data_IF_328942163058
#
_entry.id   IF_328942163058
#
_cell.length_a   1.000
_cell.length_b   1.000
_cell.length_c   1.000
_cell.angle_alpha   90.00
_cell.angle_beta   90.00
_cell.angle_gamma   90.00
#
_symmetry.space_group_name_H-M   'P 1'
#
loop_
_entity.id
_entity.type
_entity.pdbx_description
1 polymer ?
#
# COMPACT_ATOMS: atom_id res chain seq x y z
N UNK A 1 34.56 24.03 29.13
CA UNK A 1 33.43 23.39 29.26
C UNK A 1 33.61 22.59 29.68
N UNK A 2 32.83 21.93 30.85
CA UNK A 2 32.91 21.22 31.96
C UNK A 2 32.27 19.55 31.27
N UNK A 3 33.15 18.77 32.03
CA UNK A 3 32.31 17.07 31.69
C UNK A 3 31.07 17.17 32.23
N UNK A 4 30.46 17.72 33.13
CA UNK A 4 29.03 17.63 33.24
C UNK A 4 28.03 18.10 31.95
N UNK A 5 28.72 19.63 31.35
CA UNK A 5 27.84 20.49 30.24
C UNK A 5 27.34 19.19 29.17
N UNK A 6 28.34 18.34 28.87
CA UNK A 6 28.51 17.36 28.05
C UNK A 6 27.91 16.13 28.22
N UNK A 7 27.40 15.95 29.41
CA UNK A 7 26.63 14.95 29.92
C UNK A 7 24.97 15.02 29.83
N UNK A 8 24.78 16.64 29.86
CA UNK A 8 23.59 16.83 29.87
C UNK A 8 23.42 17.41 28.34
N UNK A 9 23.71 17.63 27.77
CA UNK A 9 24.09 17.52 26.14
C UNK A 9 23.44 16.11 25.07
N UNK A 10 24.08 15.28 25.33
CA UNK A 10 24.08 13.96 25.55
C UNK A 10 23.04 13.26 25.96
N UNK A 11 22.22 13.76 27.33
CA UNK A 11 20.71 13.26 27.55
C UNK A 11 19.86 14.04 26.78
N UNK A 12 20.24 15.36 26.51
CA UNK A 12 18.99 16.19 25.65
C UNK A 12 18.71 15.79 24.37
N UNK A 13 19.66 15.18 24.01
CA UNK A 13 20.07 14.73 22.42
C UNK A 13 19.17 12.89 22.45
N UNK A 14 19.38 12.38 23.32
CA UNK A 14 18.50 11.14 23.62
C UNK A 14 16.88 11.24 23.75
N UNK A 15 16.75 12.57 24.80
CA UNK A 15 15.33 12.77 24.89
C UNK A 15 14.26 13.08 23.38
N UNK A 16 14.81 13.29 22.91
CA UNK A 16 14.19 14.06 21.52
C UNK A 16 13.04 12.90 20.87
N UNK A 17 13.34 12.03 21.25
CA UNK A 17 13.06 10.69 20.04
C UNK A 17 11.74 10.06 20.39
N UNK A 18 11.07 10.40 21.32
CA UNK A 18 9.55 10.06 21.73
C UNK A 18 8.70 11.21 21.28
N UNK A 19 8.50 11.15 19.76
CA UNK A 19 7.80 11.57 19.14
C UNK A 19 7.07 10.87 18.42
N UNK A 20 5.67 10.80 18.92
CA UNK A 20 4.86 9.52 18.22
C UNK A 20 4.71 9.55 16.96
N UNK A 21 5.74 9.91 15.87
CA UNK A 21 5.89 10.06 14.60
C UNK A 21 6.09 8.53 13.67
N UNK A 22 5.97 8.11 12.88
CA UNK A 22 5.79 6.71 12.00
C UNK A 22 6.97 7.11 11.37
N UNK A 23 8.00 6.78 11.54
CA UNK A 23 9.53 7.02 11.16
C UNK A 23 10.03 6.27 9.62
N UNK A 24 10.25 6.12 8.82
CA UNK A 24 10.72 6.13 7.94
C UNK A 24 11.28 4.67 7.85
N UNK A 25 12.07 4.15 8.74
CA UNK A 25 12.54 2.79 9.41
C UNK A 25 11.27 1.53 9.48
N UNK A 26 10.38 2.96 10.34
CA UNK A 26 9.01 1.55 10.75
C UNK A 26 8.50 1.28 9.36
N UNK A 27 8.17 2.24 8.46
CA UNK A 27 7.47 2.12 6.69
C UNK A 27 8.69 0.54 6.21
N UNK A 28 9.51 1.03 6.22
CA UNK A 28 10.64 0.00 5.49
C UNK A 28 10.80 -1.31 6.22
N UNK A 29 10.71 -1.59 7.70
CA UNK A 29 10.61 -2.53 8.53
C UNK A 29 9.04 -3.31 7.90
N UNK A 30 8.03 -2.64 8.64
CA UNK A 30 6.69 -2.83 7.76
C UNK A 30 6.82 -3.68 6.06
N UNK A 31 7.14 -2.89 5.29
CA UNK A 31 7.08 -3.34 3.85
C UNK A 31 7.99 -4.85 3.62
N UNK A 32 9.40 -4.86 4.63
CA UNK A 32 10.02 -6.13 4.23
C UNK A 32 8.98 -7.04 5.34
N UNK A 33 8.33 -6.94 6.47
CA UNK A 33 7.63 -7.78 6.94
C UNK A 33 7.14 -8.24 6.28
N UNK A 34 5.81 -7.55 5.79
CA UNK A 34 4.45 -7.86 4.84
C UNK A 34 5.22 -7.07 2.98
N UNK A 35 6.39 -7.59 2.39
CA UNK A 35 6.63 -7.70 0.76
C UNK A 35 5.69 -8.74 0.33
N UNK A 36 5.14 -10.09 0.65
CA UNK A 36 4.49 -10.68 -0.26
C UNK A 36 2.95 -9.69 -0.13
N UNK A 37 2.33 -9.30 0.58
CA UNK A 37 0.92 -8.20 0.88
C UNK A 37 1.34 -7.15 -0.16
N UNK A 38 2.69 -6.53 -0.07
CA UNK A 38 2.96 -5.44 -0.87
C UNK A 38 3.04 -5.65 -2.36
N UNK A 39 3.88 -6.74 -2.96
CA UNK A 39 3.94 -7.15 -4.13
C UNK A 39 2.55 -7.81 -5.09
N UNK A 40 1.58 -8.30 -4.05
CA UNK A 40 0.47 -8.72 -4.44
C UNK A 40 -0.71 -7.88 -4.92
N UNK A 41 -0.80 -7.02 -3.82
CA UNK A 41 -1.39 -5.00 -4.27
C UNK A 41 -0.97 -4.71 -5.50
N UNK A 42 0.65 -4.55 -5.78
CA UNK A 42 1.27 -4.19 -7.18
C UNK A 42 0.42 -4.57 -8.10
N UNK A 43 0.82 -6.19 -7.59
CA UNK A 43 0.46 -7.06 -8.84
C UNK A 43 -1.12 -6.42 -9.21
N UNK A 44 -1.86 -6.79 -8.53
CA UNK A 44 -3.39 -6.27 -8.73
C UNK A 44 -3.62 -5.15 -9.37
N UNK A 45 -3.17 -4.10 -9.20
CA UNK A 45 -2.77 -2.75 -9.16
C UNK A 45 -2.60 -3.00 -10.87
N UNK A 46 -1.47 -3.35 -11.19
CA UNK A 46 -0.98 -3.20 -12.71
C UNK A 46 -2.29 -4.36 -13.39
N UNK A 47 -2.35 -5.33 -12.97
CA UNK A 47 -3.90 -6.17 -13.97
C UNK A 47 -4.73 -5.47 -14.16
N UNK A 48 -5.08 -4.30 -12.85
CA UNK A 48 -5.85 -3.75 -13.27
C UNK A 48 -6.13 -2.91 -14.16
N UNK A 49 -5.20 -1.86 -14.63
CA UNK A 49 -4.74 -0.97 -15.43
C UNK A 49 -4.15 -1.18 -16.65
N UNK A 50 -3.65 -2.56 -16.73
CA UNK A 50 -3.75 -3.45 -18.04
C UNK A 50 -4.99 -3.88 -18.60
N UNK A 51 -5.72 -4.03 -17.75
CA UNK A 51 -7.27 -4.54 -18.51
C UNK A 51 -7.56 -3.30 -18.77
N UNK A 52 -8.06 -2.12 -17.82
CA UNK A 52 -8.30 -1.06 -18.43
C UNK A 52 -7.66 -0.23 -20.08
N UNK A 53 -6.00 -0.32 -20.28
CA UNK A 53 -5.64 0.06 -21.15
C UNK A 53 -5.74 -0.88 -21.92
N UNK A 54 -6.06 -2.08 -21.81
CA UNK A 54 -6.38 -2.57 -22.95
C UNK A 54 -7.65 -2.71 -23.58
N UNK A 55 -8.52 -2.81 -22.87
CA UNK A 55 -10.28 -2.62 -23.00
C UNK A 55 -10.66 -1.53 -23.89
N UNK A 56 -9.51 -0.49 -23.76
CA UNK A 56 -10.06 1.19 -24.35
C UNK A 56 -9.63 0.66 -25.78
N UNK A 57 -10.57 1.33 -26.92
CA UNK A 57 -10.51 1.23 -28.68
C UNK A 57 -9.24 2.03 -28.65
N UNK A 58 -8.35 1.84 -29.50
CA UNK A 58 -7.44 2.96 -29.84
C UNK A 58 -7.48 3.91 -30.46
N UNK A 59 -7.08 4.83 -30.19
CA UNK A 59 -7.52 6.10 -31.08
C UNK A 59 -6.13 6.43 -32.01
N UNK A 60 -6.19 7.11 -33.44
CA UNK A 60 -5.63 7.39 -33.96
C UNK A 60 -5.60 8.94 -34.64
N UNK A 61 -4.09 10.15 -34.35
CA UNK A 61 -4.46 11.10 -34.47
C UNK A 61 -3.80 11.58 -35.71
N UNK A 62 -4.20 12.21 -36.38
CA UNK A 62 -3.55 12.85 -37.85
C UNK A 62 -3.89 14.51 -37.87
N UNK A 63 -2.55 14.78 -38.24
CA UNK A 63 -2.86 16.30 -38.26
C UNK A 63 -2.70 16.81 -39.46
N UNK A 64 -3.11 17.83 -40.36
CA UNK A 64 -2.62 18.58 -41.05
C UNK A 64 -2.63 20.07 -40.22
N UNK A 65 -1.49 20.68 -41.35
CA UNK A 65 -1.05 22.26 -40.63
C UNK A 65 -1.29 23.17 -42.06
N UNK A 66 -1.78 24.21 -41.91
CA UNK A 66 -2.12 24.96 -42.38
C UNK A 66 -1.12 26.39 -42.56
N UNK A 67 -0.98 26.98 -43.13
CA UNK A 67 0.08 28.55 -43.16
C UNK A 67 -1.11 29.64 -43.54
N UNK A 68 -1.25 30.77 -42.48
CA UNK A 68 -1.78 31.93 -43.23
C UNK A 68 -1.05 32.86 -43.82
N UNK A 69 -0.91 33.47 -45.19
CA UNK A 69 -0.60 34.74 -45.56
C UNK A 69 -0.96 35.57 -45.74
N UNK A 70 -0.44 36.60 -46.08
CA UNK A 70 -1.31 37.57 -46.50
C UNK A 70 -1.23 37.73 -47.90
N UNK A 71 -2.04 38.22 -48.14
CA UNK A 71 -1.94 38.83 -49.75
C UNK A 71 -2.20 39.93 -49.96
N UNK A 72 -0.75 40.74 -50.38
CA UNK A 72 -1.35 42.19 -50.73
C UNK A 72 -1.61 42.95 -52.39
N UNK A 73 -2.51 43.62 -51.95
CA UNK A 73 -3.29 44.11 -53.08
C UNK A 73 -2.35 44.92 -54.31
N UNK A 74 -1.54 44.71 -53.88
CA UNK A 74 -0.19 45.16 -54.55
C UNK A 74 0.22 44.22 -55.56
N UNK A 75 0.06 42.95 -55.02
CA UNK A 75 0.71 41.85 -55.66
C UNK A 75 -0.12 41.16 -56.45
N UNK A 76 -1.36 41.52 -56.56
CA UNK A 76 -2.71 40.69 -57.19
C UNK A 76 -2.73 42.06 -58.74
N UNK A 77 -1.86 43.39 -58.42
CA UNK A 77 -1.99 44.44 -59.42
C UNK A 77 -0.54 44.56 -60.08
N UNK A 78 0.30 43.46 -59.85
CA UNK A 78 1.61 43.32 -60.48
C UNK A 78 2.48 44.49 -59.83
N UNK A 79 2.22 45.14 -59.03
CA UNK A 79 3.19 46.34 -58.26
C UNK A 79 3.76 45.73 -57.41
N UNK A 80 4.99 46.09 -57.09
CA UNK A 80 5.53 45.76 -55.81
C UNK A 80 5.46 46.35 -54.18
N UNK A 81 5.13 45.44 -53.86
CA UNK A 81 4.51 45.94 -52.07
C UNK A 81 5.79 46.39 -51.16
N UNK A 82 5.25 47.54 -51.04
CA UNK A 82 6.15 47.84 -49.77
C UNK A 82 6.72 47.60 -48.17
N UNK A 83 7.66 47.29 -47.90
CA UNK A 83 7.50 47.09 -45.76
C UNK A 83 6.65 47.55 -45.50
N UNK A 84 5.92 47.80 -45.42
CA UNK A 84 5.10 49.06 -44.15
C UNK A 84 3.80 48.00 -44.49
N UNK A 85 3.28 47.62 -45.66
CA UNK A 85 2.45 46.85 -45.94
C UNK A 85 2.34 45.24 -45.37
N UNK A 86 3.52 44.95 -45.85
CA UNK A 86 4.25 43.19 -45.22
C UNK A 86 3.95 43.25 -43.57
N UNK A 87 4.32 44.52 -42.85
CA UNK A 87 4.51 44.54 -41.65
C UNK A 87 3.01 44.80 -41.06
N UNK A 88 1.96 45.60 -42.02
CA UNK A 88 0.49 45.63 -41.41
C UNK A 88 0.26 44.34 -41.68
N UNK A 89 0.07 43.66 -42.77
CA UNK A 89 -0.12 42.45 -43.00
C UNK A 89 0.19 41.57 -41.93
N UNK A 90 1.44 41.36 -41.42
CA UNK A 90 1.55 40.07 -40.73
C UNK A 90 0.96 40.69 -39.66
N UNK A 91 0.79 41.55 -39.12
CA UNK A 91 0.27 41.75 -37.53
C UNK A 91 -1.35 41.40 -37.97
N UNK A 92 -2.09 41.88 -39.12
CA UNK A 92 -3.35 41.78 -39.28
C UNK A 92 -3.38 39.96 -39.33
N UNK A 93 -2.83 38.98 -39.39
CA UNK A 93 -2.83 38.02 -39.44
C UNK A 93 -2.39 37.59 -38.30
N UNK A 94 -1.65 37.93 -37.48
CA UNK A 94 -1.28 37.86 -35.92
C UNK A 94 -2.49 38.28 -34.76
N UNK A 95 -2.92 38.71 -35.44
CA UNK A 95 -4.52 39.14 -34.50
C UNK A 95 -5.86 38.71 -34.75
N UNK A 96 -5.79 37.94 -36.28
CA UNK A 96 -6.91 36.82 -36.90
C UNK A 96 -6.67 35.03 -36.35
N UNK A 97 -5.36 35.30 -36.68
CA UNK A 97 -4.98 33.61 -36.41
C UNK A 97 -5.68 32.87 -35.55
N UNK A 98 -5.65 33.31 -34.24
CA UNK A 98 -6.39 32.94 -33.28
C UNK A 98 -8.00 32.69 -33.09
N UNK A 99 -8.55 33.54 -34.32
CA UNK A 99 -9.96 32.88 -34.38
C UNK A 99 -10.15 31.59 -35.25
N UNK A 100 -8.86 31.41 -35.86
CA UNK A 100 -9.11 30.03 -36.98
C UNK A 100 -9.41 28.94 -36.39
N UNK A 101 -9.20 28.46 -35.09
CA UNK A 101 -9.29 27.00 -34.06
C UNK A 101 -10.69 27.01 -34.11
N UNK A 102 -11.23 27.92 -33.59
CA UNK A 102 -13.08 28.37 -33.61
C UNK A 102 -13.60 27.99 -34.45
N UNK A 103 -13.17 28.65 -35.75
CA UNK A 103 -13.96 28.78 -37.12
C UNK A 103 -13.89 27.53 -37.39
N UNK A 104 -13.41 26.42 -37.37
CA UNK A 104 -12.77 24.67 -37.37
C UNK A 104 -13.96 24.21 -36.88
N UNK A 105 -14.57 24.49 -35.80
CA UNK A 105 -15.83 23.90 -35.33
C UNK A 105 -17.17 24.48 -35.43
N UNK A 106 -17.09 25.06 -36.17
CA UNK A 106 -18.47 25.24 -36.40
C UNK A 106 -19.07 24.48 -37.81
N UNK A 107 -20.65 24.36 -37.72
CA UNK A 107 -21.41 23.82 -38.75
C UNK A 107 -21.23 24.02 -39.84
N UNK A 108 -20.48 25.25 -40.75
CA UNK A 108 -19.91 25.84 -41.87
C UNK A 108 -18.91 25.00 -42.12
N UNK A 109 -17.60 24.90 -41.46
CA UNK A 109 -16.91 24.13 -41.56
C UNK A 109 -17.00 22.35 -41.97
N UNK A 110 -17.91 21.82 -40.86
CA UNK A 110 -17.74 20.61 -40.43
C UNK A 110 -19.14 19.75 -41.27
N UNK A 111 -20.53 20.37 -41.27
CA UNK A 111 -21.20 19.55 -42.60
C UNK A 111 -20.57 19.27 -43.65
N UNK A 112 -19.70 20.44 -44.62
CA UNK A 112 -19.63 19.87 -45.76
C UNK A 112 -18.39 18.90 -45.22
N UNK A 113 -17.82 18.14 -44.27
CA UNK A 113 -17.18 17.42 -44.77
C UNK A 113 -17.50 16.17 -44.39
N UNK A 114 -18.59 16.15 -43.05
CA UNK A 114 -19.64 14.71 -42.97
C UNK A 114 -20.16 14.69 -44.59
N UNK A 115 -20.88 15.51 -45.43
CA UNK A 115 -21.58 15.53 -46.58
C UNK A 115 -20.47 15.09 -47.37
N UNK A 116 -19.32 15.15 -47.61
CA UNK A 116 -18.62 15.27 -48.28
C UNK A 116 -17.59 13.42 -48.39
N UNK A 117 -17.34 13.09 -47.18
CA UNK A 117 -16.96 11.65 -46.39
C UNK A 117 -18.09 10.41 -46.30
N UNK A 118 -19.54 11.22 -46.40
CA UNK A 118 -20.52 10.37 -46.03
C UNK A 118 -20.20 9.79 -44.74
N UNK A 119 -20.04 10.68 -43.56
CA UNK A 119 -19.44 10.05 -42.46
C UNK A 119 -21.29 10.04 -41.92
N UNK A 120 -21.02 8.82 -40.69
CA UNK A 120 -22.47 8.63 -40.02
C UNK A 120 -22.13 9.32 -38.67
N UNK A 121 -22.19 10.38 -38.76
CA UNK A 121 -21.67 11.18 -37.60
C UNK A 121 -22.65 12.46 -37.37
N UNK A 122 -22.90 13.48 -36.15
CA UNK A 122 -23.55 14.49 -36.12
C UNK A 122 -22.12 15.60 -35.92
N UNK A 123 -22.19 16.68 -36.38
CA UNK A 123 -21.40 18.03 -36.37
C UNK A 123 -20.73 17.57 -35.09
N UNK A 124 -21.76 17.67 -33.95
CA UNK A 124 -21.29 17.73 -32.57
C UNK A 124 -20.20 17.02 -32.57
N UNK A 125 -20.38 15.78 -32.69
CA UNK A 125 -20.10 14.38 -32.41
C UNK A 125 -18.30 14.59 -33.50
N UNK A 126 -18.46 15.17 -34.46
CA UNK A 126 -17.33 15.30 -35.15
C UNK A 126 -16.42 16.41 -34.60
N UNK A 127 -17.25 17.71 -34.07
CA UNK A 127 -16.58 18.67 -33.37
C UNK A 127 -15.40 18.40 -32.00
N UNK A 128 -16.20 17.02 -31.53
CA UNK A 128 -15.27 16.58 -30.32
C UNK A 128 -14.49 15.79 -30.77
N UNK A 129 -14.25 15.15 -31.47
CA UNK A 129 -13.07 14.30 -32.65
C UNK A 129 -11.61 15.16 -32.84
N UNK A 130 -12.66 16.47 -33.56
CA UNK A 130 -11.49 17.70 -34.28
C UNK A 130 -11.08 18.71 -32.84
N UNK A 131 -9.80 18.89 -33.23
CA UNK A 131 -9.01 19.90 -32.21
C UNK A 131 -8.09 21.12 -33.50
N UNK A 132 -8.39 22.15 -32.91
CA UNK A 132 -7.40 23.21 -33.89
C UNK A 132 -6.57 23.90 -32.81
N UNK A 133 -5.89 23.81 -33.02
CA UNK A 133 -4.39 24.86 -32.05
C UNK A 133 -3.40 26.25 -33.42
N UNK A 134 -3.39 27.27 -32.70
CA UNK A 134 -1.95 27.74 -33.33
C UNK A 134 -0.98 27.69 -32.03
N UNK A 135 0.30 27.02 -33.00
CA UNK A 135 1.27 26.93 -31.99
C UNK A 135 2.21 28.56 -32.00
N UNK A 136 2.50 29.22 -30.25
CA UNK A 136 2.70 29.89 -30.35
C UNK A 136 3.66 30.63 -30.98
N UNK A 137 3.61 32.11 -31.31
CA UNK A 137 4.15 32.71 -32.42
C UNK A 137 4.41 32.42 -33.63
N UNK A 138 3.83 31.24 -34.24
CA UNK A 138 3.60 31.08 -35.81
C UNK A 138 2.17 31.30 -36.44
N UNK A 139 2.51 31.76 -37.81
CA UNK A 139 1.46 31.73 -38.38
C UNK A 139 0.66 30.49 -39.22
N UNK A 140 1.03 29.37 -38.10
CA UNK A 140 0.58 27.92 -38.63
C UNK A 140 -1.10 27.79 -38.00
N UNK A 141 -1.75 27.29 -38.67
CA UNK A 141 -3.16 26.35 -37.94
C UNK A 141 -3.10 25.10 -38.26
N UNK A 142 -2.66 24.22 -36.97
CA UNK A 142 -2.63 22.58 -36.96
C UNK A 142 -4.03 22.20 -36.63
N UNK A 143 -4.26 20.84 -37.51
CA UNK A 143 -5.97 20.58 -37.56
C UNK A 143 -5.61 19.38 -37.04
N UNK A 144 -5.59 19.08 -36.13
CA UNK A 144 -5.84 17.39 -35.56
C UNK A 144 -7.35 16.74 -34.85
N UNK A 145 -7.25 15.03 -35.80
CA UNK A 145 -8.15 14.69 -35.81
C UNK A 145 -7.97 13.39 -35.11
N UNK A 146 -9.14 12.86 -34.48
CA UNK A 146 -9.07 11.62 -33.46
C UNK A 146 -9.77 10.73 -34.04
N UNK A 147 -9.71 9.29 -34.53
CA UNK A 147 -10.13 8.40 -35.12
C UNK A 147 -9.69 6.86 -34.67
N UNK A 148 -10.85 5.95 -34.02
CA UNK A 148 -10.29 4.44 -34.44
C UNK A 148 -9.55 4.18 -35.78
N UNK A 149 -10.29 5.08 -36.96
CA UNK A 149 -9.53 4.25 -37.77
C UNK A 149 -8.61 5.58 -38.47
N UNK A 150 -7.48 4.89 -38.61
CA UNK A 150 -5.96 5.88 -39.11
C UNK A 150 -6.23 6.36 -40.25
N UNK A 151 -6.70 5.71 -41.48
CA UNK A 151 -7.58 6.43 -42.61
C UNK A 151 -8.36 7.51 -42.93
N UNK A 152 -9.50 7.00 -42.14
CA UNK A 152 -10.27 7.99 -41.74
C UNK A 152 -10.02 9.25 -40.77
N UNK A 153 -8.67 9.01 -40.15
CA UNK A 153 -8.67 10.54 -39.31
C UNK A 153 -7.56 11.32 -40.24
N UNK A 154 -6.85 10.51 -40.64
CA UNK A 154 -6.34 11.51 -42.27
C UNK A 154 -6.96 11.77 -43.07
N UNK A 155 -8.06 11.34 -43.72
CA UNK A 155 -9.07 12.30 -45.17
C UNK A 155 -10.09 13.03 -43.99
N UNK A 156 -10.31 13.13 -43.16
CA UNK A 156 -10.97 13.68 -42.22
C UNK A 156 -10.67 15.23 -41.78
N UNK A 157 -8.99 15.05 -41.32
CA UNK A 157 -8.26 16.05 -40.98
C UNK A 157 -8.11 16.80 -42.41
N UNK A 158 -8.04 16.46 -43.50
CA UNK A 158 -7.78 16.69 -44.92
C UNK A 158 -8.63 17.40 -45.18
N UNK A 159 -10.08 17.31 -45.20
CA UNK A 159 -11.14 17.85 -45.74
C UNK A 159 -11.53 19.14 -45.04
N UNK A 160 -11.13 18.97 -43.79
CA UNK A 160 -11.38 19.91 -42.08
C UNK A 160 -10.49 21.07 -43.17
N UNK A 161 -8.95 20.86 -43.05
CA UNK A 161 -8.40 21.90 -43.36
C UNK A 161 -8.48 22.58 -44.89
N UNK A 162 -9.35 21.59 -45.70
CA UNK A 162 -9.88 22.20 -46.87
C UNK A 162 -10.92 23.28 -47.37
N UNK A 163 -11.61 22.91 -46.27
CA UNK A 163 -13.12 23.47 -45.84
C UNK A 163 -12.84 24.96 -45.53
N UNK A 164 -12.01 24.54 -43.52
CA UNK A 164 -11.66 25.84 -43.73
C UNK A 164 -11.05 27.01 -44.22
N UNK A 165 -10.15 26.49 -45.36
CA UNK A 165 -9.34 27.53 -45.95
C UNK A 165 -10.61 28.02 -47.22
N UNK A 166 -11.25 26.89 -47.70
CA UNK A 166 -12.68 27.64 -48.15
C UNK A 166 -13.91 28.49 -47.59
N UNK A 167 -14.02 28.28 -46.68
CA UNK A 167 -14.60 29.47 -45.69
C UNK A 167 -13.87 30.56 -45.39
N UNK A 168 -12.47 30.32 -45.06
CA UNK A 168 -12.41 31.74 -44.97
C UNK A 168 -12.07 32.82 -45.97
N UNK A 169 -11.67 31.90 -47.10
CA UNK A 169 -11.42 32.53 -48.52
C UNK A 169 -13.07 33.47 -49.11
N UNK A 170 -14.14 32.22 -48.93
CA UNK A 170 -15.28 32.62 -48.97
C UNK A 170 -16.39 33.34 -48.68
N UNK A 171 -16.32 33.54 -47.02
CA UNK A 171 -17.28 33.95 -46.49
C UNK A 171 -16.89 35.47 -45.74
N UNK A 172 -15.55 36.10 -45.54
CA UNK A 172 -15.02 37.24 -45.01
C UNK A 172 -15.22 38.38 -45.66
N UNK A 173 -15.15 37.89 -47.43
CA UNK A 173 -15.35 39.14 -48.33
C UNK A 173 -16.25 38.85 -49.20
N UNK A 174 -17.59 38.23 -49.27
CA UNK A 174 -18.46 38.53 -50.36
C UNK A 174 -19.32 39.93 -49.80
N UNK A 175 -19.07 40.73 -50.82
CA UNK A 175 -19.80 42.11 -50.92
C UNK A 175 -20.40 42.11 -52.65
N UNK A 176 -21.66 42.06 -52.93
CA UNK A 176 -22.54 42.11 -54.17
C UNK A 176 -21.29 43.44 -55.01
N UNK A 177 -20.98 42.87 -55.81
CA UNK A 177 -20.34 43.76 -56.62
C UNK A 177 -18.94 43.80 -57.27
N UNK A 178 -17.82 44.12 -56.41
CA UNK A 178 -16.68 44.07 -56.64
C UNK A 178 -15.93 42.94 -55.86
N UNK A 179 -14.87 42.61 -57.11
CA UNK A 179 -14.34 41.01 -56.56
C UNK A 179 -13.15 41.57 -55.14
N UNK A 180 -13.57 41.68 -54.13
CA UNK A 180 -12.53 41.61 -52.55
C UNK A 180 -11.74 40.22 -52.54
N UNK A 181 -10.50 40.36 -52.82
CA UNK A 181 -9.58 39.03 -52.83
C UNK A 181 -9.39 39.22 -51.13
N UNK A 182 -10.19 37.79 -50.29
CA UNK A 182 -9.28 37.86 -49.25
C UNK A 182 -7.87 37.98 -48.51
N UNK A 183 -7.65 39.39 -47.98
CA UNK A 183 -5.91 39.40 -47.78
C UNK A 183 -5.94 38.14 -47.00
N UNK A 184 -6.33 37.17 -46.59
CA UNK A 184 -5.77 36.00 -45.82
C UNK A 184 -5.72 34.81 -46.74
N UNK A 185 -4.74 34.30 -46.90
CA UNK A 185 -4.44 32.91 -47.93
C UNK A 185 -4.33 31.91 -46.97
N UNK A 186 -5.33 30.96 -46.62
CA UNK A 186 -4.98 29.70 -45.99
C UNK A 186 -3.69 28.84 -47.01
N UNK A 187 -3.21 28.19 -46.79
CA UNK A 187 -2.16 27.37 -47.81
C UNK A 187 -2.03 25.71 -46.75
N UNK A 188 -2.41 24.71 -47.12
CA UNK A 188 -2.10 23.45 -46.96
C UNK A 188 -0.46 23.00 -47.17
N UNK A 189 0.42 23.47 -46.10
CA UNK A 189 1.75 23.14 -45.81
C UNK A 189 2.18 22.11 -45.72
N UNK A 190 1.13 21.05 -44.83
CA UNK A 190 1.47 19.61 -44.47
C UNK A 190 -0.11 19.00 -44.69
N UNK A 191 0.11 17.53 -45.23
CA UNK A 191 -1.44 17.20 -45.32
C UNK A 191 -0.79 16.01 -44.60
N UNK A 192 -2.37 15.60 -44.03
CA UNK A 192 -2.36 14.85 -42.78
C UNK A 192 -2.03 12.99 -43.24
N UNK A 193 -1.32 12.31 -42.65
CA UNK A 193 -1.02 11.37 -42.98
C UNK A 193 -1.71 10.31 -41.79
N UNK A 194 -2.15 9.00 -42.38
CA UNK A 194 -2.50 8.08 -41.56
C UNK A 194 -1.57 7.67 -40.66
N UNK A 195 -1.68 8.21 -38.94
CA UNK A 195 -0.74 7.59 -38.54
C UNK A 195 -0.46 5.61 -38.49
N UNK A 196 0.65 5.48 -38.14
CA UNK A 196 0.97 4.03 -37.95
C UNK A 196 1.23 3.34 -36.71
N UNK A 197 0.73 4.17 -35.58
CA UNK A 197 0.71 3.85 -33.93
C UNK A 197 -0.81 4.62 -33.54
N UNK A 198 -0.97 3.95 -32.79
CA UNK A 198 -2.00 4.72 -31.74
C UNK A 198 -1.42 6.11 -30.97
N UNK A 199 -1.77 7.29 -30.85
CA UNK A 199 -1.72 8.03 -30.16
C UNK A 199 -2.61 8.23 -28.36
N UNK A 200 -3.57 7.25 -27.95
CA UNK A 200 -3.97 6.72 -26.98
C UNK A 200 -4.96 5.39 -27.09
N UNK A 201 -4.82 5.01 -25.88
CA UNK A 201 -3.80 5.10 -24.81
C UNK A 201 -2.85 5.02 -24.92
N UNK A 202 -1.90 5.89 -24.16
CA UNK A 202 -0.33 5.80 -24.06
C UNK A 202 0.15 4.70 -23.08
N UNK A 203 0.09 3.52 -23.69
CA UNK A 203 0.27 2.44 -23.04
C UNK A 203 1.77 2.50 -21.86
N UNK A 204 2.87 3.25 -22.52
CA UNK A 204 3.94 3.18 -21.29
C UNK A 204 3.55 4.00 -20.53
N UNK A 205 2.80 5.36 -20.57
CA UNK A 205 2.53 6.22 -19.68
C UNK A 205 1.72 5.56 -18.66
N UNK A 206 0.66 4.83 -18.84
CA UNK A 206 -0.65 4.43 -18.16
C UNK A 206 0.86 3.42 -17.01
N UNK A 207 1.18 2.50 -17.88
CA UNK A 207 2.02 1.33 -16.99
C UNK A 207 2.92 1.97 -16.00
N UNK A 208 3.50 3.11 -16.35
CA UNK A 208 4.64 3.92 -15.61
C UNK A 208 3.80 4.42 -14.29
N UNK A 209 2.51 5.09 -14.83
CA UNK A 209 1.62 5.63 -13.68
C UNK A 209 1.05 4.48 -12.72
N UNK A 210 0.62 3.52 -13.08
CA UNK A 210 0.32 2.11 -12.61
C UNK A 210 1.20 1.59 -11.77
N UNK A 211 2.59 1.57 -12.15
CA UNK A 211 3.68 0.91 -11.15
C UNK A 211 3.96 2.18 -9.85
N UNK A 212 3.93 3.38 -10.22
CA UNK A 212 3.95 4.32 -9.33
C UNK A 212 2.88 4.32 -8.04
N UNK A 213 1.60 3.92 -8.68
CA UNK A 213 0.48 4.10 -8.04
C UNK A 213 0.69 2.39 -7.04
N UNK A 214 0.84 1.44 -7.34
CA UNK A 214 0.77 0.79 -7.43
C UNK A 214 1.81 0.42 -6.31
N UNK A 215 3.06 0.61 -6.71
CA UNK A 215 3.92 1.09 -5.45
C UNK A 215 3.51 1.67 -3.99
N UNK A 216 3.05 3.08 -4.33
CA UNK A 216 2.23 3.70 -3.45
C UNK A 216 1.25 2.71 -2.24
N UNK A 217 0.27 2.38 -2.83
CA UNK A 217 -0.71 1.56 -2.28
C UNK A 217 -0.11 0.22 -2.18
N UNK A 218 0.88 -0.79 -2.31
CA UNK A 218 1.34 -1.64 -1.63
C UNK A 218 2.37 -1.16 -0.20
N UNK A 219 3.01 -0.24 -0.41
CA UNK A 219 3.30 0.25 0.92
C UNK A 219 2.53 0.54 1.98
N UNK A 220 1.27 1.20 1.51
CA UNK A 220 0.08 1.85 2.57
C UNK A 220 -0.82 0.18 2.96
N UNK A 221 -0.88 -0.32 2.21
CA UNK A 221 -1.47 -1.84 2.09
C UNK A 221 -0.78 -2.45 3.58
N UNK A 222 1.01 -2.49 3.01
CA UNK A 222 1.93 -3.39 4.43
C UNK A 222 1.53 -2.59 5.52
N UNK A 223 1.63 -1.72 5.59
CA UNK A 223 1.64 -0.78 6.81
C UNK A 223 0.28 -0.73 7.49
N UNK A 224 -0.94 -0.64 7.26
CA UNK A 224 -1.82 -0.75 7.60
C UNK A 224 -2.18 -2.26 7.94
N UNK A 225 -1.76 -3.50 6.94
CA UNK A 225 -1.51 -4.49 7.76
C UNK A 225 -0.48 -4.60 9.24
N UNK A 226 0.47 -4.04 9.23
CA UNK A 226 1.91 -3.94 10.54
C UNK A 226 0.91 -3.70 11.31
N UNK A 227 0.15 -2.53 11.23
CA UNK A 227 -0.56 -1.82 12.50
C UNK A 227 -1.60 -3.01 13.03
N UNK A 228 -1.61 -3.61 12.37
CA UNK A 228 -3.59 -4.36 12.68
C UNK A 228 -2.60 -5.83 13.28
N UNK A 229 -1.09 -6.24 12.95
CA UNK A 229 -0.21 -7.14 13.45
C UNK A 229 0.22 -7.48 14.69
N UNK A 230 -0.90 -7.35 16.32
CA UNK A 230 -0.74 -7.43 17.45
C UNK A 230 -0.27 -8.91 18.19
N UNK A 231 0.58 -9.49 17.23
CA UNK A 231 1.16 -10.60 17.58
C UNK A 231 2.49 -10.14 17.80
N UNK A 232 2.87 -10.78 19.52
CA UNK A 232 4.09 -10.70 20.02
C UNK A 232 5.41 -11.27 18.89
N UNK A 233 5.90 -10.90 18.61
CA UNK A 233 7.31 -11.61 18.22
C UNK A 233 8.59 -11.62 18.52
N UNK A 234 8.54 -10.43 19.27
CA UNK A 234 10.26 -10.38 19.59
C UNK A 234 9.96 -10.30 21.41
N UNK A 235 11.26 -10.17 21.91
CA UNK A 235 11.07 -10.16 23.25
C UNK A 235 10.94 -8.17 23.84
N UNK A 236 11.87 -7.41 22.63
CA UNK A 236 11.75 -6.24 22.83
C UNK A 236 9.82 -5.86 22.83
N UNK A 237 8.67 -6.40 22.30
CA UNK A 237 7.44 -6.17 21.77
C UNK A 237 6.75 -6.17 23.11
N UNK A 238 7.51 -7.28 24.48
CA UNK A 238 7.02 -7.17 25.90
C UNK A 238 7.26 -6.54 26.62
N UNK A 239 8.92 -5.94 26.62
CA UNK A 239 9.15 -4.88 27.79
C UNK A 239 8.75 -3.47 26.93
N UNK A 240 8.54 -3.26 25.51
CA UNK A 240 7.50 -1.85 25.47
C UNK A 240 5.69 -1.79 26.00
N UNK A 241 5.55 -3.06 26.72
CA UNK A 241 4.15 -2.75 26.69
C UNK A 241 3.72 -3.13 28.37
N UNK A 242 5.16 -3.78 28.86
CA UNK A 242 4.88 -4.35 29.89
C UNK A 242 6.14 -3.78 30.78
N UNK A 243 6.07 -3.21 31.85
CA UNK A 243 7.39 -2.82 32.56
C UNK A 243 7.75 -3.85 33.39
N UNK A 244 8.23 -5.40 32.87
CA UNK A 244 8.67 -6.47 33.68
C UNK A 244 10.12 -7.01 33.01
N UNK A 245 10.90 -7.14 33.24
CA UNK A 245 12.07 -8.00 32.48
C UNK A 245 11.38 -9.49 31.62
N UNK A 246 11.83 -9.98 30.57
CA UNK A 246 11.62 -11.40 30.01
C UNK A 246 12.45 -11.84 30.19
N UNK A 247 12.39 -12.99 31.02
CA UNK A 247 12.74 -13.77 32.33
C UNK A 247 13.15 -15.02 31.18
N UNK A 248 12.45 -15.33 30.23
CA UNK A 248 12.85 -16.51 29.42
C UNK A 248 11.92 -16.70 27.65
N UNK A 249 12.31 -17.49 27.11
CA UNK A 249 11.59 -17.36 26.18
C UNK A 249 11.78 -19.19 25.40
N UNK A 250 10.49 -19.75 25.46
CA UNK A 250 10.61 -21.10 25.66
C UNK A 250 10.15 -21.40 23.91
N UNK A 251 10.29 -22.24 23.21
CA UNK A 251 10.16 -22.55 21.95
C UNK A 251 9.01 -23.46 21.80
N UNK A 252 7.80 -23.37 20.58
CA UNK A 252 6.94 -24.34 20.62
C UNK A 252 7.42 -25.51 20.02
N UNK A 253 7.23 -26.88 20.98
CA UNK A 253 8.25 -27.75 20.81
C UNK A 253 7.57 -29.25 21.20
N UNK A 254 6.87 -29.95 20.88
CA UNK A 254 5.95 -30.82 21.04
C UNK A 254 6.76 -31.98 22.09
N UNK A 255 7.92 -31.77 22.31
CA UNK A 255 9.11 -32.16 23.48
C UNK A 255 8.29 -32.09 24.48
N UNK A 256 7.69 -30.39 24.99
CA UNK A 256 6.71 -30.09 26.31
C UNK A 256 4.98 -30.79 26.35
N UNK A 257 4.90 -31.51 25.07
CA UNK A 257 3.32 -32.43 25.06
C UNK A 257 3.61 -33.81 25.82
N UNK A 258 3.21 -34.34 26.30
CA UNK A 258 3.28 -35.80 27.67
C UNK A 258 2.98 -35.64 28.81
N UNK A 259 3.08 -36.71 29.36
CA UNK A 259 2.73 -37.07 30.60
C UNK A 259 3.67 -36.88 31.66
N UNK A 260 4.89 -36.39 31.31
CA UNK A 260 5.95 -36.07 32.03
C UNK A 260 6.82 -35.21 31.93
N UNK A 261 7.83 -34.29 32.69
CA UNK A 261 8.39 -33.29 32.50
C UNK A 261 9.43 -33.65 31.61
N UNK A 262 9.86 -32.54 30.40
CA UNK A 262 11.31 -32.81 29.57
C UNK A 262 12.45 -32.95 30.25
N UNK A 263 12.76 -32.29 31.78
CA UNK A 263 13.82 -32.56 32.49
C UNK A 263 14.15 -33.90 32.75
N UNK A 264 12.76 -34.68 33.13
CA UNK A 264 12.69 -35.93 33.21
C UNK A 264 12.89 -37.13 32.27
N UNK A 265 12.28 -36.79 31.35
CA UNK A 265 11.91 -37.49 30.40
C UNK A 265 12.87 -37.00 29.01
N UNK A 266 14.26 -36.32 28.72
CA UNK A 266 15.02 -35.64 28.15
C UNK A 266 15.40 -34.95 28.92
N UNK A 267 16.48 -35.34 29.75
CA UNK A 267 17.36 -34.17 30.88
C UNK A 267 18.71 -33.28 29.49
N UNK A 268 19.21 -34.23 28.68
CA UNK A 268 20.27 -34.06 27.89
C UNK A 268 19.47 -33.01 26.25
N UNK A 269 18.02 -32.54 26.44
CA UNK A 269 17.45 -31.62 25.49
C UNK A 269 17.60 -30.30 25.35
N UNK A 270 17.26 -29.94 24.77
CA UNK A 270 17.81 -27.76 24.55
C UNK A 270 16.39 -27.47 25.28
N UNK A 271 15.34 -28.20 24.83
CA UNK A 271 14.24 -27.60 25.84
C UNK A 271 14.49 -27.68 27.11
N UNK A 272 15.47 -28.94 27.80
CA UNK A 272 15.50 -28.82 29.10
C UNK A 272 16.33 -27.86 29.84
N UNK A 273 17.11 -27.16 29.15
CA UNK A 273 18.49 -26.48 29.03
C UNK A 273 17.39 -25.15 29.19
N UNK A 274 16.70 -24.87 28.38
CA UNK A 274 15.80 -23.92 28.13
C UNK A 274 15.16 -23.49 29.79
N UNK A 275 14.58 -24.64 29.81
CA UNK A 275 13.87 -24.52 31.71
C UNK A 275 14.98 -24.48 32.21
N UNK A 276 15.56 -24.73 32.45
CA UNK A 276 16.86 -24.60 33.47
C UNK A 276 17.65 -23.20 33.31
N UNK A 277 17.36 -22.49 32.51
CA UNK A 277 18.22 -21.28 32.11
C UNK A 277 17.02 -20.13 32.72
N UNK A 278 15.62 -20.54 32.46
CA UNK A 278 14.23 -19.90 32.87
C UNK A 278 14.52 -19.75 34.54
N UNK A 279 14.45 -21.03 35.37
CA UNK A 279 14.83 -21.79 36.38
C UNK A 279 15.75 -20.36 36.87
N UNK A 280 17.10 -20.32 36.76
CA UNK A 280 18.40 -19.71 37.08
C UNK A 280 18.00 -17.72 37.14
N UNK A 281 17.38 -17.37 35.87
CA UNK A 281 16.74 -16.37 35.91
C UNK A 281 15.50 -15.97 36.76
N UNK A 282 14.24 -16.94 37.37
CA UNK A 282 13.27 -16.53 37.96
C UNK A 282 14.75 -16.52 39.46
N UNK A 283 15.15 -17.26 39.70
CA UNK A 283 15.92 -16.84 41.45
C UNK A 283 17.03 -16.09 41.33
N UNK A 284 16.81 -15.32 40.19
CA UNK A 284 17.34 -13.84 40.66
C UNK A 284 16.73 -12.95 40.95
N UNK A 285 15.57 -13.03 40.57
CA UNK A 285 14.48 -11.92 40.57
C UNK A 285 13.59 -12.62 41.86
N UNK A 286 13.80 -13.34 42.53
CA UNK A 286 12.83 -13.86 43.48
C UNK A 286 13.43 -13.15 44.83
N UNK A 287 12.81 -12.59 45.66
CA UNK A 287 13.49 -11.62 47.21
C UNK A 287 14.22 -12.78 47.92
N UNK A 288 15.58 -12.36 48.64
CA UNK A 288 16.42 -13.34 49.38
C UNK A 288 15.42 -13.47 50.65
N UNK A 289 13.82 -13.30 50.59
CA UNK A 289 13.25 -13.33 52.11
C UNK A 289 12.62 -14.98 52.82
N UNK A 290 13.13 -15.08 53.71
CA UNK A 290 12.70 -16.92 53.82
C UNK A 290 11.19 -17.19 53.59
N UNK A 291 9.93 -16.18 52.99
CA UNK A 291 8.66 -16.51 53.39
C UNK A 291 7.81 -15.71 51.92
N UNK A 292 9.12 -15.51 51.10
CA UNK A 292 8.57 -14.79 49.89
C UNK A 292 8.92 -15.47 48.18
N UNK A 293 9.03 -16.86 48.54
CA UNK A 293 9.15 -17.78 47.63
C UNK A 293 8.40 -18.91 47.04
N UNK A 294 6.87 -17.65 46.85
CA UNK A 294 5.94 -18.17 46.09
C UNK A 294 5.49 -17.58 44.78
N UNK A 295 5.72 -18.37 43.22
CA UNK A 295 5.72 -18.47 42.23
C UNK A 295 4.42 -18.51 41.41
N UNK A 296 3.57 -17.38 41.30
CA UNK A 296 2.59 -17.65 40.47
C UNK A 296 2.17 -17.65 39.14
N UNK A 297 2.26 -18.40 38.58
CA UNK A 297 2.51 -19.03 36.83
C UNK A 297 0.35 -18.72 36.13
N UNK A 298 0.65 -17.73 35.54
CA UNK A 298 -1.07 -16.77 34.91
C UNK A 298 -0.47 -16.99 33.08
N UNK A 299 -1.34 -16.77 32.58
CA UNK A 299 -1.50 -15.97 31.29
C UNK A 299 -2.85 -15.47 30.74
N UNK A 300 -2.64 -14.67 29.91
CA UNK A 300 -4.07 -13.92 29.23
C UNK A 300 -5.06 -14.68 28.84
N UNK A 301 -4.89 -15.65 28.09
CA UNK A 301 -5.29 -16.53 27.67
C UNK A 301 -5.73 -18.15 28.08
N UNK A 302 -6.70 -19.33 27.62
CA UNK A 302 -6.02 -20.74 27.54
C UNK A 302 -5.17 -21.11 26.85
N UNK A 303 -4.55 -22.52 27.04
CA UNK A 303 -3.97 -23.27 26.15
C UNK A 303 -2.60 -22.38 25.67
N UNK A 304 -2.42 -21.07 26.82
CA UNK A 304 -1.33 -20.72 26.70
C UNK A 304 0.84 -21.17 27.21
N UNK A 305 0.22 -22.56 27.80
CA UNK A 305 1.15 -23.11 28.34
C UNK A 305 1.58 -22.86 30.04
N UNK A 306 0.47 -22.71 30.42
CA UNK A 306 0.47 -22.51 32.20
C UNK A 306 0.83 -23.59 32.78
N UNK A 307 0.41 -24.19 32.61
CA UNK A 307 0.57 -25.86 33.01
C UNK A 307 2.01 -26.39 33.14
N UNK A 308 2.13 -26.61 31.48
CA UNK A 308 3.56 -26.70 30.92
C UNK A 308 4.75 -26.33 31.49
N UNK A 309 4.58 -24.65 32.06
CA UNK A 309 5.56 -23.86 32.12
C UNK A 309 5.85 -24.13 33.89
N UNK A 310 4.39 -24.34 34.09
CA UNK A 310 4.48 -24.99 35.92
C UNK A 310 5.30 -25.99 36.30
N UNK A 311 4.74 -27.33 34.96
CA UNK A 311 5.35 -28.43 35.53
C UNK A 311 6.91 -28.79 35.64
N UNK A 312 7.25 -28.16 34.28
CA UNK A 312 8.56 -28.22 34.31
C UNK A 312 9.43 -27.32 34.91
N UNK A 313 9.07 -26.11 35.05
CA UNK A 313 10.06 -25.27 36.30
C UNK A 313 10.04 -26.00 37.63
N UNK A 314 8.62 -26.23 37.98
CA UNK A 314 8.57 -26.80 38.97
C UNK A 314 9.78 -28.01 39.08
N UNK A 315 9.90 -29.00 38.38
CA UNK A 315 10.93 -30.05 38.14
C UNK A 315 12.03 -29.63 37.93
N UNK A 316 12.53 -28.43 37.47
CA UNK A 316 13.65 -28.13 37.43
C UNK A 316 14.39 -27.09 38.79
N UNK A 317 13.54 -26.50 39.53
CA UNK A 317 13.46 -26.22 41.09
C UNK A 317 13.71 -27.51 42.18
N UNK A 318 13.10 -28.82 41.91
CA UNK A 318 13.41 -29.58 42.31
C UNK A 318 14.60 -30.80 41.81
N UNK A 319 14.93 -30.48 40.39
CA UNK A 319 16.21 -30.89 40.22
C UNK A 319 17.82 -30.56 40.92
N UNK A 320 17.43 -29.29 41.05
CA UNK A 320 18.46 -28.28 42.15
C UNK A 320 18.23 -28.66 43.67
N UNK A 321 17.70 -29.39 44.33
CA UNK A 321 17.63 -30.06 45.17
C UNK A 321 17.05 -29.59 46.50
N UNK A 322 15.87 -28.02 45.83
CA UNK A 322 15.26 -27.22 46.23
C UNK A 322 14.20 -27.87 46.92
N UNK A 323 13.50 -27.77 47.99
CA UNK A 323 12.45 -28.20 48.66
C UNK A 323 10.82 -27.68 47.96
N UNK A 324 10.13 -28.30 46.83
CA UNK A 324 8.83 -27.95 45.84
C UNK A 324 7.84 -28.69 46.51
N UNK A 325 6.82 -27.33 46.50
CA UNK A 325 5.64 -28.32 46.17
C UNK A 325 4.27 -27.27 45.12
N UNK A 326 4.38 -28.02 44.22
CA UNK A 326 3.08 -27.63 42.72
C UNK A 326 1.88 -27.76 43.22
N UNK A 327 0.98 -26.07 43.30
CA UNK A 327 -0.64 -26.59 43.78
C UNK A 327 -1.07 -26.23 41.94
N UNK A 328 -2.18 -27.27 41.59
CA UNK A 328 -2.86 -26.83 40.80
C UNK A 328 -3.75 -25.85 41.17
N UNK A 329 -4.25 -24.61 40.52
CA UNK A 329 -4.80 -23.70 41.64
C UNK A 329 -5.97 -23.65 40.41
N UNK A 330 -6.05 -24.26 39.36
CA UNK A 330 -6.94 -23.96 38.16
C UNK A 330 -7.81 -24.98 38.11
N UNK A 331 -8.57 -24.35 39.22
CA UNK A 331 -9.76 -25.69 39.74
C UNK A 331 -11.19 -25.88 38.16
N UNK A 332 -11.27 -24.74 37.18
CA UNK A 332 -12.16 -24.89 36.29
C UNK A 332 -11.59 -25.79 35.43
N UNK A 333 -10.44 -25.90 35.16
CA UNK A 333 -9.74 -26.92 34.12
C UNK A 333 -8.45 -27.38 34.08
N UNK A 334 -8.25 -28.27 35.69
CA UNK A 334 -7.27 -28.64 36.34
C UNK A 334 -6.58 -29.75 35.45
N UNK A 335 -5.26 -29.79 35.26
CA UNK A 335 -4.39 -30.05 33.97
C UNK A 335 -3.07 -30.67 35.00
N UNK A 336 -2.60 -30.32 36.21
CA UNK A 336 -1.09 -30.44 36.47
C UNK A 336 -1.37 -31.81 36.77
N UNK A 337 -2.03 -32.58 37.08
CA UNK A 337 -1.89 -33.99 37.31
C UNK A 337 -2.85 -35.12 35.93
N UNK A 338 -2.83 -34.28 35.03
CA UNK A 338 -3.05 -35.22 33.70
C UNK A 338 -1.44 -35.29 33.19
N UNK A 339 -0.53 -33.88 33.39
CA UNK A 339 0.75 -33.21 33.04
C UNK A 339 1.84 -34.17 33.64
N UNK A 340 1.54 -34.69 34.51
CA UNK A 340 2.92 -35.63 35.26
C UNK A 340 2.27 -37.02 35.10
N UNK A 341 1.15 -37.34 35.08
CA UNK A 341 0.61 -38.95 34.84
C UNK A 341 0.27 -39.31 36.44
N UNK A 342 0.02 -38.38 37.25
CA UNK A 342 -0.76 -38.52 39.01
C UNK A 342 -2.10 -38.99 38.82
N UNK A 343 -2.46 -39.39 40.24
CA UNK A 343 -3.82 -39.17 40.41
C UNK A 343 -4.26 -38.05 40.91
N UNK A 344 -5.47 -37.56 40.03
CA UNK A 344 -6.09 -36.07 40.83
C UNK A 344 -7.29 -36.08 41.05
N UNK A 345 -8.01 -37.39 41.89
CA UNK A 345 -9.62 -37.03 42.03
C UNK A 345 -9.44 -36.51 43.62
N UNK A 346 -8.64 -36.54 44.56
CA UNK A 346 -8.51 -35.78 45.47
C UNK A 346 -6.98 -34.66 45.16
N UNK A 347 -7.28 -33.42 46.06
CA UNK A 347 -6.69 -32.22 46.18
C UNK A 347 -7.26 -30.80 46.75
N UNK A 348 -6.48 -29.88 46.62
CA UNK A 348 -6.91 -28.63 46.78
C UNK A 348 -8.62 -28.10 47.06
N UNK A 349 -9.39 -28.54 46.08
CA UNK A 349 -10.83 -28.21 46.04
C UNK A 349 -10.87 -29.53 47.86
N UNK A 350 -10.54 -30.10 48.15
CA UNK A 350 -11.23 -31.26 48.67
C UNK A 350 -10.60 -30.88 50.29
N UNK A 351 -9.29 -29.96 50.29
CA UNK A 351 -8.42 -29.98 51.33
C UNK A 351 -9.24 -28.44 51.74
N UNK A 352 -9.92 -27.75 51.22
CA UNK A 352 -10.43 -26.19 51.44
C UNK A 352 -11.86 -26.63 52.10
N UNK A 353 -12.14 -27.78 51.56
CA UNK A 353 -13.60 -28.17 51.95
C UNK A 353 -13.44 -29.11 53.03
N UNK A 354 -12.49 -28.93 54.05
CA UNK A 354 -12.06 -30.37 55.33
C UNK A 354 -12.52 -31.30 54.99
N UNK A 355 -12.68 -31.88 53.78
CA UNK A 355 -12.99 -33.16 53.68
C UNK A 355 -11.52 -34.16 53.70
N UNK A 356 -10.19 -34.03 53.20
CA UNK A 356 -9.44 -34.48 53.35
C UNK A 356 -8.55 -33.56 53.84
N UNK A 357 -7.00 -34.91 54.78
CA UNK A 357 -5.96 -33.70 55.34
C UNK A 357 -4.91 -33.59 54.36
N UNK A 358 -4.04 -32.62 54.60
CA UNK A 358 -3.29 -32.37 53.62
C UNK A 358 -2.01 -33.29 53.52
N UNK A 359 -1.88 -34.47 54.56
CA UNK A 359 -0.90 -35.80 54.36
C UNK A 359 -1.73 -36.51 53.08
N UNK A 360 -2.98 -37.02 53.11
CA UNK A 360 -3.66 -37.17 52.00
C UNK A 360 -3.65 -36.76 50.61
N UNK A 361 -3.82 -34.82 51.04
CA UNK A 361 -4.24 -34.65 49.32
C UNK A 361 -2.36 -34.31 48.50
N UNK A 362 -1.78 -34.29 49.75
CA UNK A 362 -0.14 -33.81 49.04
C UNK A 362 0.07 -35.13 48.72
N UNK A 363 0.98 -35.23 46.78
CA UNK A 363 1.13 -36.39 46.43
C UNK A 363 2.65 -35.84 45.99
N UNK A 364 3.87 -36.67 46.56
CA UNK A 364 4.98 -37.03 46.22
C UNK A 364 5.55 -37.72 44.50
N UNK A 365 5.89 -36.40 44.10
CA UNK A 365 6.32 -36.55 43.08
C UNK A 365 8.46 -37.14 42.61
N UNK A 366 8.46 -37.86 41.52
CA UNK A 366 10.06 -38.00 41.18
C UNK A 366 11.19 -38.22 42.34
N UNK A 367 11.36 -37.26 42.88
CA UNK A 367 12.20 -36.80 44.46
C UNK A 367 11.54 -36.87 45.37
N UNK A 368 12.17 -37.01 46.59
CA UNK A 368 12.15 -36.74 47.94
C UNK A 368 11.84 -35.38 48.23
N UNK A 369 12.21 -34.56 47.52
CA UNK A 369 11.79 -32.91 47.60
C UNK A 369 10.76 -32.41 46.64
N UNK A 370 10.05 -32.76 46.14
CA UNK A 370 8.90 -32.63 45.08
C UNK A 370 7.60 -33.07 45.31
N UNK A 371 6.80 -32.17 45.73
CA UNK A 371 5.34 -32.51 46.53
C UNK A 371 4.66 -31.78 45.66
N UNK A 372 3.19 -32.39 45.18
CA UNK A 372 2.24 -31.90 44.11
C UNK A 372 0.78 -32.19 44.73
N UNK A 373 0.11 -30.61 45.03
CA UNK A 373 -1.49 -30.68 45.19
C UNK A 373 -2.09 -30.70 44.33
N UNK A 374 -2.86 -31.71 43.59
CA UNK A 374 -3.48 -31.05 42.25
C UNK A 374 -4.90 -30.24 42.93
N UNK A 375 -5.57 -29.63 41.63
CA UNK A 375 -7.28 -29.60 41.79
C UNK A 375 -8.17 -30.10 42.65
N UNK A 376 -8.06 -31.69 42.62
CA UNK A 376 -9.21 -32.60 42.81
C UNK A 376 -9.69 -32.45 41.74
N UNK A 377 -11.12 -33.18 41.63
CA UNK A 377 -12.53 -33.09 41.11
C UNK A 377 -12.86 -31.78 40.79
N UNK A 378 -13.10 -31.87 39.58
CA UNK A 378 -14.06 -30.43 38.17
C UNK A 378 -14.58 -30.68 39.60
N UNK A 379 -15.38 -29.05 40.14
CA UNK A 379 -16.82 -28.65 40.75
C UNK A 379 -17.64 -27.94 39.56
N UNK A 380 -18.85 -28.25 39.51
CA UNK A 380 -19.78 -27.45 38.60
C UNK A 380 -19.59 -26.24 38.63
N UNK A 381 -19.25 -25.13 40.09
CA UNK A 381 -19.67 -24.11 40.51
C UNK A 381 -18.25 -23.84 41.25
N UNK A 382 -17.10 -23.73 40.59
CA UNK A 382 -15.67 -23.07 41.34
C UNK A 382 -15.86 -21.88 42.16
N UNK A 383 -17.19 -21.36 42.01
CA UNK A 383 -17.05 -19.79 42.76
C UNK A 383 -17.84 -20.21 44.12
N UNK A 384 -17.98 -21.15 44.44
CA UNK A 384 -18.71 -21.60 45.60
C UNK A 384 -17.30 -22.16 46.63
N UNK A 385 -16.56 -22.35 46.53
CA UNK A 385 -15.05 -23.16 47.04
C UNK A 385 -14.08 -22.13 47.70
#
# INVERSE_FOLDING_TARGET
MNKEERSIAVDEAEQVQDGNGVTILDLFNAVRKHVITAVVTLVIVMVAICAYTFTRTPQYTATSELLATYRSSAAASGASSNAGELSSGANYINSQIQTYPQLVKTESVLQPVIDDLGLDTTVKELAASVTASNPDGTMLVDISVNNPDPKQASSIANSVAENLRKQVTSTIYSDEGDKIISPVNLTVVQQAYAPTSPSSPNVKLNLAAGLAVGVILGIVVAFIKDLLDTRVRRDSDVTTVIDAPVLGSLSRNEAYVGTSPVIISRPASREAEEIRRLRTNVMFVLPDEPLSNVIVVTSAGPSEGKTTLSVNLATAFAENDSKVLLIDADVRNPSVSKALGIEGAVGLTHLITNRVSSHDAIQRYWKPNFHVLPAGKQTMNPSIC
#
